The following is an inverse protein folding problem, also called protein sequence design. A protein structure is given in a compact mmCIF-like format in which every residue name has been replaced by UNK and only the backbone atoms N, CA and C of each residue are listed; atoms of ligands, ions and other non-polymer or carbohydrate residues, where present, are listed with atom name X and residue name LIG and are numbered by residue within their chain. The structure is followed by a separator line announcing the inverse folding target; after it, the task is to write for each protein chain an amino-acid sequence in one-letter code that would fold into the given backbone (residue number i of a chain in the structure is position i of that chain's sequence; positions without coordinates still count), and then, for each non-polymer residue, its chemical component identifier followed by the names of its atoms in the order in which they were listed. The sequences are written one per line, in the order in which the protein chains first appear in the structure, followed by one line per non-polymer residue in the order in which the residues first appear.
data_IF_494735053105
#
_entry.id   IF_494735053105
#
_cell.length_a   1.000
_cell.length_b   1.000
_cell.length_c   1.000
_cell.angle_alpha   90.00
_cell.angle_beta   90.00
_cell.angle_gamma   90.00
#
_symmetry.space_group_name_H-M   'P 1'
#
loop_
_entity.id
_entity.type
_entity.pdbx_description
1 polymer ?
#
# COMPACT_ATOMS: atom_id res chain seq x y z
N UNK A 1 14.94 9.38 -5.76
CA UNK A 1 15.89 9.19 -6.39
C UNK A 1 15.47 7.37 -6.66
N UNK A 2 14.89 6.54 -5.89
CA UNK A 2 14.70 5.09 -6.13
C UNK A 2 13.10 5.30 -6.53
N UNK A 3 12.31 5.68 -6.22
CA UNK A 3 10.31 5.99 -6.81
C UNK A 3 10.89 6.33 -8.09
N UNK A 4 11.74 7.42 -8.71
CA UNK A 4 11.56 7.37 -9.66
C UNK A 4 12.29 6.65 -10.65
N UNK A 5 13.28 6.05 -9.73
CA UNK A 5 13.59 4.44 -11.11
C UNK A 5 12.26 3.81 -11.30
N UNK A 6 11.51 3.43 -10.26
CA UNK A 6 10.71 2.60 -9.71
C UNK A 6 9.46 2.81 -10.95
N UNK A 7 9.53 4.23 -10.95
CA UNK A 7 8.54 4.87 -12.29
C UNK A 7 8.58 4.60 -13.54
N UNK A 8 9.75 4.24 -13.67
CA UNK A 8 10.17 3.76 -15.70
C UNK A 8 9.96 2.84 -15.86
N UNK A 9 9.68 1.59 -14.93
CA UNK A 9 9.08 0.40 -15.19
C UNK A 9 7.35 -0.35 -15.09
N UNK A 10 7.24 -1.20 -15.82
CA UNK A 10 5.68 -1.48 -16.13
C UNK A 10 5.30 -1.88 -14.53
N UNK A 11 4.29 -1.28 -13.55
CA UNK A 11 3.54 -1.54 -12.61
C UNK A 11 3.69 -3.02 -12.42
N UNK A 12 3.30 -3.83 -13.71
CA UNK A 12 2.51 -5.63 -13.67
C UNK A 12 4.15 -5.87 -13.21
N UNK A 13 5.17 -5.63 -13.36
CA UNK A 13 6.30 -6.14 -13.05
C UNK A 13 6.51 -6.70 -11.34
N UNK A 14 5.54 -5.45 -10.83
CA UNK A 14 6.12 -5.67 -9.29
C UNK A 14 4.83 -5.94 -8.41
N UNK A 15 3.94 -5.78 -9.24
CA UNK A 15 2.55 -5.81 -8.36
C UNK A 15 1.82 -7.54 -8.77
N UNK A 16 1.03 -7.79 -7.56
CA UNK A 16 0.70 -9.17 -7.06
C UNK A 16 -0.78 -9.16 -7.60
N UNK A 17 -1.59 -9.86 -8.00
CA UNK A 17 -2.86 -10.35 -7.82
C UNK A 17 -2.98 -9.80 -6.22
N UNK A 18 -4.11 -9.67 -5.93
CA UNK A 18 -4.38 -9.07 -5.07
C UNK A 18 -4.87 -11.09 -3.81
N UNK A 19 -4.50 -10.49 -2.64
CA UNK A 19 -4.59 -11.82 -1.60
C UNK A 19 -3.59 -12.63 -2.01
N UNK A 20 -2.45 -12.62 -2.66
CA UNK A 20 -1.19 -13.58 -2.93
C UNK A 20 -0.51 -13.76 -1.78
N UNK A 21 -0.47 -12.66 -0.93
CA UNK A 21 0.39 -13.18 0.36
C UNK A 21 -0.97 -13.34 1.56
N UNK A 22 -0.51 -13.78 2.60
CA UNK A 22 -1.45 -13.88 3.66
C UNK A 22 -1.89 -12.58 4.31
N UNK A 23 -3.14 -12.94 4.67
CA UNK A 23 -3.06 -11.44 5.68
C UNK A 23 -2.60 -11.09 6.84
N UNK A 24 -2.27 -9.83 6.59
CA UNK A 24 -0.70 -9.58 7.63
C UNK A 24 -1.47 -8.65 9.27
N UNK A 25 -3.00 -8.70 9.37
CA UNK A 25 -3.71 -7.58 9.85
C UNK A 25 -3.97 -8.18 11.46
N UNK A 26 -3.49 -8.94 11.64
CA UNK A 26 -3.95 -9.46 13.06
C UNK A 26 -3.46 -10.96 13.34
N UNK A 27 -3.05 -11.45 14.83
CA UNK A 27 -3.14 -12.47 15.54
C UNK A 27 -4.63 -12.66 15.85
N UNK A 28 -5.26 -12.14 16.33
CA UNK A 28 -6.21 -12.67 16.86
C UNK A 28 -6.95 -13.76 15.84
N UNK A 29 -7.89 -14.61 16.38
CA UNK A 29 -8.47 -15.65 15.26
C UNK A 29 -9.57 -15.21 14.87
N UNK A 30 -10.42 -14.15 15.08
CA UNK A 30 -11.43 -13.93 14.75
C UNK A 30 -11.34 -12.50 13.98
N UNK A 31 -10.53 -12.09 13.82
CA UNK A 31 -10.25 -10.95 13.15
C UNK A 31 -10.48 -11.24 11.43
N UNK A 32 -11.49 -9.73 11.13
CA UNK A 32 -11.47 -9.68 9.48
C UNK A 32 -10.04 -10.05 8.92
N UNK A 33 -10.01 -11.08 7.85
CA UNK A 33 -9.01 -11.35 6.92
C UNK A 33 -8.31 -9.91 6.21
N UNK A 34 -7.36 -9.45 6.10
CA UNK A 34 -7.37 -7.94 5.23
C UNK A 34 -6.01 -8.37 5.09
N UNK A 35 -5.85 -8.03 3.46
CA UNK A 35 -5.20 -8.50 2.81
C UNK A 35 -4.59 -7.13 2.26
N UNK A 36 -3.00 -7.28 1.42
CA UNK A 36 -1.96 -6.26 1.07
C UNK A 36 -2.28 -4.58 1.81
N UNK A 37 -2.50 -4.80 3.10
CA UNK A 37 -2.80 -3.45 3.64
C UNK A 37 -1.25 -2.55 3.73
N UNK A 38 -0.23 -4.03 3.25
CA UNK A 38 1.30 -3.44 3.18
C UNK A 38 2.36 -3.70 2.43
N UNK A 39 2.29 -3.04 1.48
CA UNK A 39 3.10 -3.53 0.02
C UNK A 39 1.61 -3.38 -1.19
N UNK A 40 2.46 -4.14 -1.80
CA UNK A 40 1.33 -3.92 -3.18
C UNK A 40 1.17 -2.70 -3.76
N UNK A 41 0.24 -1.94 -3.29
CA UNK A 41 0.03 -0.50 -3.76
C UNK A 41 -0.69 0.52 -2.22
N UNK A 42 0.01 1.06 -2.24
CA UNK A 42 -0.63 2.50 -1.86
C UNK A 42 -1.90 2.36 -1.42
N UNK A 43 -2.74 2.83 -0.76
CA UNK A 43 -4.13 3.15 -0.71
C UNK A 43 -4.90 4.42 -0.73
N UNK A 44 -5.17 4.80 -1.58
CA UNK A 44 -5.72 6.07 -1.06
C UNK A 44 -6.99 5.95 -0.03
N UNK A 45 -6.69 7.21 1.18
CA UNK A 45 -7.45 7.27 2.19
C UNK A 45 -7.91 8.64 2.09
N UNK A 46 -8.77 9.05 3.00
CA UNK A 46 -9.21 10.74 3.15
C UNK A 46 -8.52 11.00 4.22
N UNK A 47 -7.63 12.14 4.63
CA UNK A 47 -7.02 12.39 5.65
C UNK A 47 -7.67 12.87 6.67
N UNK A 48 -7.18 13.87 8.06
CA UNK A 48 -7.80 14.39 9.04
C UNK A 48 -8.21 15.49 8.19
N UNK A 49 -8.27 16.23 7.29
CA UNK A 49 -8.17 17.28 6.70
C UNK A 49 -9.30 17.21 5.44
N UNK A 50 -9.89 15.91 4.95
CA UNK A 50 -10.70 15.46 4.35
C UNK A 50 -9.78 15.73 2.57
N UNK A 51 -8.76 15.71 2.56
CA UNK A 51 -8.43 15.77 1.31
C UNK A 51 -7.71 13.84 1.06
N UNK A 52 -7.97 13.54 -0.25
CA UNK A 52 -7.71 12.38 -0.69
C UNK A 52 -6.20 12.06 -0.87
N UNK A 53 -5.44 10.98 -0.38
CA UNK A 53 -3.80 11.26 -0.08
C UNK A 53 -3.65 9.24 -0.02
N UNK A 54 -2.63 9.04 -0.69
CA UNK A 54 -2.08 7.94 -0.56
C UNK A 54 -1.50 7.78 0.94
N UNK A 55 -2.22 6.37 1.67
CA UNK A 55 -1.74 6.19 2.65
C UNK A 55 -1.38 4.36 2.69
N UNK A 56 -0.38 4.36 3.20
CA UNK A 56 0.55 2.93 3.56
C UNK A 56 1.71 2.81 2.79
N UNK A 57 2.23 1.30 2.72
CA UNK A 57 3.43 0.91 1.04
C UNK A 57 2.43 0.74 0.50
N UNK A 58 3.99 0.66 -0.59
CA UNK A 58 3.43 -0.04 -1.93
C UNK A 58 4.37 -0.87 -2.11
N UNK A 59 4.49 -1.59 -3.43
CA UNK A 59 5.84 -2.62 -3.81
C UNK A 59 7.05 -1.22 -4.54
N UNK A 60 6.30 -0.59 -4.46
CA UNK A 60 7.69 0.87 -4.77
C UNK A 60 8.13 1.65 -3.58
N UNK A 61 7.55 1.24 -2.13
CA UNK A 61 8.02 1.69 -1.31
C UNK A 61 8.64 1.41 -0.19
N UNK A 62 9.89 1.60 0.30
CA UNK A 62 10.61 0.94 1.12
C UNK A 62 10.02 1.92 2.71
N UNK A 63 9.64 1.15 3.33
CA UNK A 63 9.24 1.32 5.19
C UNK A 63 10.67 1.63 5.75
N UNK A 64 10.92 2.76 6.08
CA UNK A 64 11.95 2.60 7.37
C UNK A 64 11.52 2.46 8.63
N UNK A 65 12.32 0.68 9.17
CA UNK A 65 11.98 0.34 10.11
C UNK A 65 12.29 1.30 11.06
N UNK A 66 13.41 1.94 11.39
CA UNK A 66 13.43 2.64 12.72
C UNK A 66 12.46 3.87 12.54
N UNK A 67 11.99 4.69 11.64
CA UNK A 67 10.71 5.89 11.94
C UNK A 67 9.47 5.39 11.29
N UNK A 68 9.07 4.44 10.79
CA UNK A 68 7.97 3.64 10.26
C UNK A 68 7.40 4.14 9.37
N UNK A 69 8.10 5.31 8.58
CA UNK A 69 7.75 6.31 7.83
C UNK A 69 8.33 5.13 6.66
N UNK A 70 6.80 5.79 5.66
CA UNK A 70 6.90 5.55 4.31
C UNK A 70 7.09 6.58 3.01
N UNK A 71 7.73 6.33 1.63
CA UNK A 71 8.17 7.72 0.82
C UNK A 71 7.26 7.51 -0.04
N UNK A 72 6.63 8.66 -0.59
CA UNK A 72 5.36 8.92 -1.54
C UNK A 72 5.59 7.68 -2.73
N UNK A 73 4.73 7.03 -2.92
CA UNK A 73 4.43 5.97 -3.94
C UNK A 73 3.99 6.98 -5.45
N UNK A 74 4.87 5.98 -6.56
CA UNK A 74 4.49 6.09 -7.72
C UNK A 74 3.27 5.91 -8.13
N UNK A 75 2.71 7.32 -8.97
CA UNK A 75 1.40 6.92 -9.59
C UNK A 75 0.62 5.57 -9.17
N UNK A 76 1.73 4.82 -10.44
CA UNK A 76 0.80 3.51 -10.65
C UNK A 76 0.81 2.67 -9.74
N UNK A 77 1.19 2.76 -8.64
CA UNK A 77 1.43 2.19 -7.13
C UNK A 77 0.61 2.66 -6.12
N UNK A 78 -0.52 3.56 -6.80
CA UNK A 78 -1.64 3.34 -5.37
C UNK A 78 -3.08 3.25 -6.05
N UNK A 79 -3.51 2.37 -5.15
CA UNK A 79 -5.00 1.77 -5.51
C UNK A 79 -5.82 2.29 -4.43
N UNK A 80 -7.04 1.61 -4.38
CA UNK A 80 -8.22 2.01 -3.21
C UNK A 80 -8.68 0.63 -2.86
N UNK A 81 -9.32 0.78 -1.70
CA UNK A 81 -10.21 -0.51 -1.17
C UNK A 81 -11.39 0.67 -0.91
N UNK A 82 -12.77 -0.20 -1.05
CA UNK A 82 -14.20 0.51 -0.63
C UNK A 82 -14.43 0.09 0.47
N UNK A 83 -15.25 1.02 1.44
CA UNK A 83 -15.65 0.69 2.37
C UNK A 83 -17.40 1.08 2.19
N UNK A 84 -18.19 0.09 2.61
CA UNK A 84 -19.98 0.13 2.72
C UNK A 84 -20.13 -0.17 4.44
N UNK A 85 -21.33 0.69 4.30
CA UNK A 85 -21.99 0.93 5.74
C UNK A 85 -22.87 -0.98 5.35
#
# INVERSE_FOLDING_TARGET
ALAAQIAKHDPDLLLMPAGSCPPGNSTEQDASLLYDLDGNVAEWAVSKSGSAEPSGASAATVRDKRTGLTGQPPQGFVGLRVIRD
#
